data_IF_516220862052
#
_entry.id   IF_516220862052
#
_cell.length_a   1.000
_cell.length_b   1.000
_cell.length_c   1.000
_cell.angle_alpha   90.00
_cell.angle_beta   90.00
_cell.angle_gamma   90.00
#
_symmetry.space_group_name_H-M   'P 1'
#
loop_
_entity.id
_entity.type
_entity.pdbx_description
1 polymer ?
#
# COMPACT_ATOMS: atom_id res chain seq x y z
N UNK A 1 8.39 11.95 -7.95
CA UNK A 1 7.84 10.91 -8.32
C UNK A 1 6.12 10.59 -7.78
N UNK A 2 5.59 9.96 -9.44
CA UNK A 2 4.28 9.87 -9.31
C UNK A 2 4.07 8.25 -9.34
N UNK A 3 3.24 7.44 -8.76
CA UNK A 3 2.99 6.37 -8.41
C UNK A 3 1.78 5.86 -9.05
N UNK A 4 1.26 4.80 -9.67
CA UNK A 4 0.25 4.37 -10.34
C UNK A 4 -0.07 2.69 -9.35
N UNK A 5 -0.68 2.72 -8.96
CA UNK A 5 -0.85 0.97 -8.34
C UNK A 5 -1.78 0.70 -7.84
N UNK A 6 -1.93 -0.60 -7.71
CA UNK A 6 -3.64 -1.50 -7.16
C UNK A 6 -3.26 -2.13 -5.97
N UNK A 7 -1.82 -1.83 -5.22
CA UNK A 7 -1.55 -2.38 -4.19
C UNK A 7 -1.53 -1.36 -2.94
N UNK A 8 -1.96 -0.69 -3.34
CA UNK A 8 -1.84 0.70 -1.83
C UNK A 8 -3.18 0.98 -1.46
N UNK A 9 -3.30 0.51 -0.63
CA UNK A 9 -5.18 0.76 0.28
C UNK A 9 -5.12 0.81 1.76
N UNK A 10 -4.14 0.81 2.30
CA UNK A 10 -3.70 0.57 3.50
C UNK A 10 -3.17 1.78 3.60
N UNK A 11 -3.21 2.62 5.40
CA UNK A 11 -2.32 4.30 5.82
C UNK A 11 -0.70 3.92 5.54
N UNK A 12 -0.17 2.50 6.24
CA UNK A 12 0.84 2.14 5.71
C UNK A 12 1.60 1.95 4.52
N UNK A 13 0.57 1.60 3.42
CA UNK A 13 1.32 1.51 2.31
C UNK A 13 1.81 2.38 1.52
N UNK A 14 0.97 3.57 1.79
CA UNK A 14 1.07 4.89 1.52
C UNK A 14 2.53 5.59 2.22
N UNK A 15 2.29 5.24 3.50
CA UNK A 15 3.64 5.94 4.46
C UNK A 15 4.78 5.35 3.58
N UNK A 16 4.77 3.89 3.58
CA UNK A 16 6.28 3.40 2.87
C UNK A 16 6.22 3.92 0.96
N UNK A 17 5.59 4.21 0.84
CA UNK A 17 5.41 4.85 -0.51
C UNK A 17 6.19 6.16 -0.59
N UNK A 18 5.72 6.48 0.10
CA UNK A 18 6.07 8.59 0.64
C UNK A 18 7.45 8.24 1.07
N UNK A 19 8.03 7.62 1.90
CA UNK A 19 8.85 7.09 2.60
C UNK A 19 10.73 7.04 1.65
N UNK A 20 9.60 6.20 0.43
CA UNK A 20 10.53 6.16 -0.86
C UNK A 20 10.83 6.76 -2.27
N UNK A 21 10.10 8.02 -1.65
CA UNK A 21 10.18 9.28 -2.31
C UNK A 21 8.58 9.20 -3.53
N UNK A 22 7.62 8.71 -3.00
CA UNK A 22 6.49 8.95 -3.91
C UNK A 22 5.99 10.47 -3.36
N UNK A 23 5.32 11.25 -4.59
CA UNK A 23 5.15 12.54 -3.96
C UNK A 23 3.43 12.46 -4.28
N UNK A 24 3.03 11.64 -5.41
CA UNK A 24 1.61 11.32 -5.35
C UNK A 24 1.65 10.15 -5.70
N UNK A 25 -0.10 9.49 -5.18
CA UNK A 25 0.32 8.23 -5.60
C UNK A 25 -1.60 8.28 -5.66
N UNK A 26 -1.60 7.25 -7.02
CA UNK A 26 -3.09 6.95 -7.69
C UNK A 26 -3.56 5.43 -7.22
N UNK A 27 -4.11 5.30 -6.12
CA UNK A 27 -4.41 4.18 -5.95
C UNK A 27 -6.04 3.09 -6.43
N UNK A 28 -6.16 3.24 -7.98
CA UNK A 28 -7.03 3.16 -8.82
C UNK A 28 -7.46 1.88 -8.10
N UNK A 29 -6.97 0.92 -7.76
CA UNK A 29 -7.87 -0.53 -7.39
C UNK A 29 -8.60 -0.05 -6.17
N UNK A 30 -8.36 0.45 -5.01
CA UNK A 30 -8.57 1.17 -4.04
C UNK A 30 -10.09 1.94 -4.10
N UNK A 31 -9.82 2.96 -5.19
CA UNK A 31 -10.95 3.67 -5.93
C UNK A 31 -12.36 2.88 -6.49
N UNK A 32 -12.00 1.98 -7.09
CA UNK A 32 -12.77 1.14 -8.17
C UNK A 32 -13.42 0.11 -7.07
N UNK A 33 -12.80 -0.29 -5.95
CA UNK A 33 -13.14 -1.19 -5.12
C UNK A 33 -14.48 -0.53 -4.05
N UNK A 34 -13.58 0.57 -3.89
CA UNK A 34 -14.88 1.48 -2.76
C UNK A 34 -16.10 1.89 -3.98
N UNK A 35 -15.79 1.92 -5.18
CA UNK A 35 -17.32 2.23 -5.87
C UNK A 35 -18.17 1.38 -6.43
N UNK A 36 -17.62 0.17 -5.93
CA UNK A 36 -18.18 -1.51 -5.79
C UNK A 36 -19.12 -1.44 -4.94
N UNK A 37 -18.08 -1.09 -3.26
CA UNK A 37 -18.51 -1.31 -2.20
C UNK A 37 -19.71 -0.44 -1.94
N UNK A 38 -19.64 0.97 -2.47
CA UNK A 38 -20.61 1.89 -2.69
C UNK A 38 -21.98 1.14 -3.28
N UNK A 39 -21.94 0.48 -4.24
CA UNK A 39 -23.08 0.11 -4.88
C UNK A 39 -23.66 -1.25 -4.38
N UNK A 40 -22.78 -2.11 -4.09
CA UNK A 40 -23.40 -3.41 -2.97
C UNK A 40 -24.08 -3.36 -1.73
N UNK A 41 -23.51 -2.17 -0.78
CA UNK A 41 -24.17 -1.79 0.42
C UNK A 41 -25.03 -0.86 -0.09
N UNK A 42 -25.77 0.07 -1.02
CA UNK A 42 -26.40 1.14 -1.55
C UNK A 42 -26.19 2.11 -0.90
N UNK A 43 -24.80 2.65 -0.75
CA UNK A 43 -24.80 3.56 0.31
C UNK A 43 -25.24 5.18 -0.29
N UNK A 44 -25.73 5.66 -0.05
CA UNK A 44 -26.06 7.59 -0.14
C UNK A 44 -25.10 8.13 -0.62
N UNK A 45 -24.19 7.69 -0.91
CA UNK A 45 -23.12 8.96 -1.17
C UNK A 45 -23.03 8.77 -2.81
N UNK A 46 -22.26 10.17 -3.50
CA UNK A 46 -21.80 10.09 -4.65
C UNK A 46 -20.50 9.16 -4.70
N UNK A 47 -20.12 9.14 -5.82
CA UNK A 47 -18.94 8.35 -6.33
C UNK A 47 -17.53 9.04 -5.40
N UNK A 48 -17.20 10.63 -5.80
CA UNK A 48 -16.61 11.30 -5.38
C UNK A 48 -16.57 11.67 -3.84
N UNK A 49 -17.47 11.54 -3.16
CA UNK A 49 -17.39 11.31 -1.83
C UNK A 49 -17.07 10.43 -0.96
N UNK A 50 -16.89 9.39 -1.80
CA UNK A 50 -16.35 8.31 -1.27
C UNK A 50 -15.01 8.05 -1.04
N UNK A 51 -14.32 8.45 -2.34
CA UNK A 51 -13.24 8.86 -2.39
C UNK A 51 -11.97 9.76 -1.87
N UNK A 52 -13.14 10.78 -1.69
CA UNK A 52 -12.72 12.46 -1.00
C UNK A 52 -12.49 11.66 0.66
N UNK A 53 -13.52 10.47 1.05
CA UNK A 53 -13.09 10.51 2.44
C UNK A 53 -12.43 9.42 2.53
N UNK A 54 -12.21 8.24 1.32
CA UNK A 54 -10.75 7.14 1.56
C UNK A 54 -9.28 8.27 1.62
N UNK A 55 -9.32 9.59 0.71
CA UNK A 55 -8.44 9.98 1.05
C UNK A 55 -8.13 11.06 2.08
N UNK A 56 -8.88 11.78 2.80
CA UNK A 56 -8.79 12.28 4.04
C UNK A 56 -8.98 11.31 4.89
N UNK A 57 -8.88 10.41 4.97
CA UNK A 57 -8.63 9.13 6.17
C UNK A 57 -7.56 8.81 6.14
N UNK A 58 -6.55 8.33 4.82
CA UNK A 58 -5.75 8.39 4.51
C UNK A 58 -4.34 9.13 5.00
N UNK A 59 -5.22 10.59 4.50
CA UNK A 59 -4.26 11.86 4.96
C UNK A 59 -3.92 12.16 6.51
N UNK A 60 -4.98 11.91 6.96
CA UNK A 60 -4.61 11.98 8.38
C UNK A 60 -4.06 10.55 8.93
N UNK A 61 -4.00 9.60 8.46
CA UNK A 61 -3.33 8.45 9.03
C UNK A 61 -2.24 8.37 8.38
N UNK A 62 -1.35 9.06 7.49
CA UNK A 62 0.00 9.64 7.30
C UNK A 62 0.57 10.87 8.23
N UNK A 63 -0.56 11.74 8.43
CA UNK A 63 -0.18 13.06 9.55
C UNK A 63 -0.05 12.29 10.86
N UNK A 64 -0.65 11.31 11.27
CA UNK A 64 -0.45 10.35 12.55
C UNK A 64 1.10 9.99 12.78
N UNK A 65 1.20 8.86 11.45
CA UNK A 65 2.65 8.46 11.46
C UNK A 65 3.91 9.76 11.64
N UNK A 66 3.81 10.46 10.41
CA UNK A 66 4.90 11.53 10.80
C UNK A 66 4.88 11.96 12.35
N UNK A 67 3.67 12.79 12.91
CA UNK A 67 3.78 12.71 14.23
C UNK A 67 4.35 11.83 15.19
N UNK A 68 4.22 10.78 15.06
CA UNK A 68 4.73 9.92 15.89
C UNK A 68 6.26 9.66 15.72
N UNK A 69 6.66 9.74 14.38
CA UNK A 69 8.49 10.15 13.87
C UNK A 69 8.56 11.69 14.42
N UNK A 70 8.11 12.30 14.52
CA UNK A 70 8.37 13.81 14.93
C UNK A 70 8.89 14.74 13.75
N UNK A 71 8.35 13.81 12.72
CA UNK A 71 8.53 14.24 11.16
C UNK A 71 7.72 15.61 10.81
N UNK A 72 7.39 16.87 10.93
CA UNK A 72 6.57 18.23 10.74
C UNK A 72 6.35 18.10 9.61
N UNK A 73 6.75 17.90 8.48
CA UNK A 73 6.55 17.88 6.91
C UNK A 73 7.05 16.89 6.12
N UNK A 74 6.07 17.13 5.26
CA UNK A 74 5.77 15.89 4.30
C UNK A 74 7.23 15.77 3.25
N UNK A 75 7.73 17.06 2.91
CA UNK A 75 9.03 17.09 2.32
C UNK A 75 10.40 16.32 3.37
N UNK A 76 10.37 16.69 4.68
CA UNK A 76 11.25 15.84 5.29
C UNK A 76 10.92 14.25 5.77
N UNK A 77 9.78 13.62 5.45
CA UNK A 77 9.05 12.48 5.24
C UNK A 77 9.34 11.81 3.70
N UNK A 78 9.33 12.14 2.63
CA UNK A 78 10.04 11.79 1.57
C UNK A 78 10.78 11.32 0.73
N UNK A 79 11.22 10.31 0.91
CA UNK A 79 12.80 9.75 0.72
C UNK A 79 13.50 9.30 1.43
N UNK A 80 12.45 9.91 2.91
CA UNK A 80 14.01 9.58 4.00
C UNK A 80 14.07 7.85 4.10
N UNK A 81 13.52 7.43 3.85
CA UNK A 81 13.78 5.91 4.36
C UNK A 81 13.96 5.49 5.34
N UNK A 82 12.97 5.74 6.74
CA UNK A 82 12.95 5.41 7.73
C UNK A 82 12.44 4.26 8.02
N UNK A 83 12.65 3.07 7.39
CA UNK A 83 12.11 1.97 7.66
C UNK A 83 13.36 0.88 7.49
N UNK A 84 13.00 -0.40 8.45
CA UNK A 84 13.97 -1.06 9.01
C UNK A 84 12.74 -2.66 7.99
N UNK A 85 13.93 -3.34 7.10
CA UNK A 85 13.29 -4.73 6.59
C UNK A 85 13.10 -5.61 7.72
N UNK A 86 11.83 -6.43 7.50
CA UNK A 86 11.79 -7.37 8.81
C UNK A 86 11.70 -8.98 7.79
N UNK A 87 11.81 -9.47 8.13
CA UNK A 87 11.32 -11.16 6.81
C UNK A 87 11.81 -10.93 5.54
N UNK A 88 12.41 -10.27 5.46
CA UNK A 88 13.12 -10.16 3.90
C UNK A 88 14.70 -10.44 3.72
N UNK A 89 14.98 -11.04 2.88
CA UNK A 89 16.79 -11.36 2.49
C UNK A 89 17.30 -10.03 2.27
N UNK A 90 18.73 -10.36 2.60
CA UNK A 90 19.39 -9.39 2.59
C UNK A 90 19.88 -8.92 0.96
N UNK A 91 19.87 -9.71 0.78
CA UNK A 91 20.25 -9.56 -1.04
C UNK A 91 18.88 -9.03 -1.47
N UNK A 92 17.64 -9.83 -1.21
CA UNK A 92 16.78 -8.59 -2.15
C UNK A 92 16.40 -7.13 -1.51
N UNK A 93 16.57 -6.96 -0.46
CA UNK A 93 17.12 -5.79 0.24
C UNK A 93 17.92 -5.06 -0.46
N UNK A 94 18.97 -5.17 -0.42
CA UNK A 94 20.43 -4.69 -1.08
C UNK A 94 19.93 -4.40 -2.77
N UNK A 95 19.34 -5.28 -2.99
CA UNK A 95 18.95 -5.33 -4.52
C UNK A 95 17.54 -4.35 -5.27
N UNK A 96 16.81 -4.18 -4.33
CA UNK A 96 15.62 -3.27 -4.11
C UNK A 96 15.52 -2.31 -3.40
N UNK A 97 15.95 -2.54 -2.29
CA UNK A 97 15.51 -1.34 -0.71
C UNK A 97 17.02 -0.87 -0.62
N UNK A 98 18.02 -0.64 -1.39
CA UNK A 98 19.43 -0.20 -1.08
C UNK A 98 19.29 1.06 -0.36
N UNK A 99 19.97 0.41 0.63
CA UNK A 99 20.07 1.57 2.14
C UNK A 99 19.26 1.37 3.28
N UNK A 100 18.35 0.57 2.97
CA UNK A 100 17.11 0.08 4.13
C UNK A 100 18.07 -0.88 5.27
N UNK A 101 17.48 -0.66 6.36
CA UNK A 101 18.30 -1.71 7.24
C UNK A 101 17.40 -3.15 6.94
N UNK A 102 18.14 -4.22 7.43
CA UNK A 102 17.53 -5.38 7.50
C UNK A 102 18.11 -6.08 9.03
N UNK A 103 17.56 -6.17 9.85
CA UNK A 103 18.59 -7.38 10.74
C UNK A 103 17.37 -8.88 11.24
N UNK A 104 16.42 -8.78 10.33
CA UNK A 104 15.69 -10.39 10.16
C UNK A 104 15.09 -10.91 8.84
N UNK A 105 16.43 -11.83 8.39
CA UNK A 105 16.68 -12.26 7.23
C UNK A 105 15.02 -12.80 7.23
N UNK A 106 14.59 -13.37 5.92
CA UNK A 106 13.47 -14.18 4.93
C UNK A 106 13.20 -14.07 3.75
N UNK A 107 12.18 -14.20 3.15
CA UNK A 107 11.77 -14.51 2.13
C UNK A 107 12.66 -13.45 0.84
N UNK A 108 13.04 -14.10 -0.24
CA UNK A 108 13.63 -13.37 -1.35
C UNK A 108 12.54 -13.32 -2.44
N UNK A 109 13.03 -13.03 -3.65
CA UNK A 109 12.63 -12.27 -4.93
C UNK A 109 11.47 -13.72 -5.15
N UNK A 110 11.97 -15.09 -5.23
CA UNK A 110 11.34 -16.28 -5.64
C UNK A 110 9.75 -16.36 -4.57
N UNK A 111 9.89 -15.92 -3.19
CA UNK A 111 8.51 -16.05 -2.50
C UNK A 111 7.58 -14.90 -2.59
N UNK A 112 8.33 -13.64 -3.13
CA UNK A 112 7.05 -12.71 -3.38
C UNK A 112 6.83 -12.59 -4.84
N UNK A 113 7.50 -13.53 -5.84
CA UNK A 113 6.71 -14.22 -7.05
C UNK A 113 5.88 -14.76 -6.66
N UNK A 114 6.16 -15.97 -6.06
CA UNK A 114 5.03 -16.80 -6.47
C UNK A 114 3.37 -16.43 -5.14
N UNK A 115 3.68 -15.59 -4.45
CA UNK A 115 2.20 -14.88 -3.77
C UNK A 115 2.29 -14.23 -4.91
N UNK A 116 2.73 -13.52 -5.88
CA UNK A 116 2.16 -12.55 -6.74
C UNK A 116 1.27 -13.40 -7.61
N UNK A 117 1.84 -15.02 -7.97
CA UNK A 117 1.19 -15.74 -8.77
C UNK A 117 0.34 -16.11 -8.32
N UNK A 118 -0.28 -16.95 -6.64
CA UNK A 118 -0.88 -17.19 -6.50
C UNK A 118 -2.48 -15.93 -6.36
N UNK A 119 -1.54 -14.67 -5.63
CA UNK A 119 -3.07 -13.96 -5.98
C UNK A 119 -3.80 -13.70 -7.25
N UNK A 120 -3.18 -13.61 -8.44
CA UNK A 120 -3.27 -13.61 -9.45
C UNK A 120 -3.89 -14.78 -10.27
N UNK A 121 -3.66 -16.02 -9.68
CA UNK A 121 -4.45 -16.96 -10.15
C UNK A 121 -5.69 -17.33 -9.29
N UNK A 122 -5.95 -16.45 -8.10
CA UNK A 122 -7.02 -16.65 -7.28
C UNK A 122 -7.95 -15.24 -8.10
N UNK A 123 -7.43 -14.64 -8.47
CA UNK A 123 -8.54 -13.65 -9.56
C UNK A 123 -9.07 -14.20 -10.44
N UNK A 124 -7.89 -14.69 -11.71
CA UNK A 124 -8.41 -14.94 -12.75
C UNK A 124 -8.60 -16.32 -13.68
N UNK A 125 -7.93 -17.06 -12.51
CA UNK A 125 -8.24 -18.74 -12.65
C UNK A 125 -9.60 -19.45 -13.00
N UNK A 126 -9.63 -20.71 -13.05
CA UNK A 126 -10.37 -21.49 -13.95
C UNK A 126 -11.58 -21.74 -12.79
N UNK A 127 -11.19 -21.23 -11.45
CA UNK A 127 -12.15 -21.43 -10.11
C UNK A 127 -11.66 -20.34 -9.09
N UNK A 128 -11.80 -18.82 -9.76
CA UNK A 128 -11.44 -17.70 -9.09
C UNK A 128 -12.16 -18.18 -6.96
N UNK A 129 -11.51 -17.60 -6.05
CA UNK A 129 -11.75 -17.66 -4.84
C UNK A 129 -12.44 -16.27 -4.79
N UNK A 130 -13.81 -16.53 -4.49
CA UNK A 130 -15.00 -15.01 -4.12
C UNK A 130 -14.79 -14.90 -2.87
N UNK A 131 -14.35 -13.68 -1.96
CA UNK A 131 -14.48 -13.95 -0.70
C UNK A 131 -15.22 -12.86 0.25
N UNK A 132 -16.45 -12.80 0.21
CA UNK A 132 -17.31 -11.71 0.38
C UNK A 132 -16.77 -10.54 1.91
N UNK A 133 -15.71 -11.22 2.31
CA UNK A 133 -14.49 -9.86 3.05
C UNK A 133 -13.06 -9.87 2.75
N UNK A 134 -13.04 -8.64 3.00
CA UNK A 134 -11.31 -8.10 2.72
C UNK A 134 -10.39 -8.84 4.00
N UNK A 135 -9.74 -10.14 3.92
CA UNK A 135 -8.61 -10.42 4.75
C UNK A 135 -7.90 -9.35 5.10
N UNK A 136 -8.15 -8.72 6.21
CA UNK A 136 -7.12 -7.80 6.81
C UNK A 136 -6.06 -7.85 7.29
#
# INVERSE_FOLDING_TARGET
>A
LVVDTGEAREVHHFCCLAGYGAEAVNPYLAFETLEALRIQNGLPLKPYEVQKNFIKAVGKGIMKVMSKMGISTYQSYCGAQIFDAIGLSSEFVATYFTGTHTRIEGVGLAEVAEETVRRHRDAFGDAPVYRDALDV
#
